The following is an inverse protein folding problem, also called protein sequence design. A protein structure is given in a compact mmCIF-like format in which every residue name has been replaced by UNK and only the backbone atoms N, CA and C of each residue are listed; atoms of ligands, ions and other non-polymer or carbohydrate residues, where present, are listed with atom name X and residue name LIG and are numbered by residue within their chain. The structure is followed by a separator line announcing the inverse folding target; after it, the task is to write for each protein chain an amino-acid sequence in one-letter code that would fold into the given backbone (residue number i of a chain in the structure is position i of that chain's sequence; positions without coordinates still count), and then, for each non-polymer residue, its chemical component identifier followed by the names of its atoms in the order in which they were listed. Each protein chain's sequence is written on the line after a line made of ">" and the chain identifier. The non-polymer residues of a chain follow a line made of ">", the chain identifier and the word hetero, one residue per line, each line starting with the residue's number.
data_IF_830208434879
#
_entry.id   IF_830208434879
#
_cell.length_a   1.000
_cell.length_b   1.000
_cell.length_c   1.000
_cell.angle_alpha   90.00
_cell.angle_beta   90.00
_cell.angle_gamma   90.00
#
_symmetry.space_group_name_H-M   'P 1'
#
loop_
_entity.id
_entity.type
_entity.pdbx_description
1 polymer ?
#
# COMPACT_ATOMS: atom_id res chain seq x y z
N UNK A 1 -20.15 21.54 -12.93
CA UNK A 1 -18.88 21.37 -14.24
C UNK A 1 -18.38 19.80 -13.90
N UNK A 2 -18.12 19.63 -12.81
CA UNK A 2 -17.06 18.28 -12.88
C UNK A 2 -18.07 16.83 -13.09
N UNK A 3 -19.48 17.17 -12.71
CA UNK A 3 -19.86 16.22 -13.00
C UNK A 3 -20.29 15.84 -14.08
N UNK A 4 -20.64 16.95 -15.09
CA UNK A 4 -20.54 17.21 -16.61
C UNK A 4 -19.85 16.22 -17.48
N UNK A 5 -18.51 16.42 -17.08
CA UNK A 5 -17.47 15.74 -17.77
C UNK A 5 -17.54 14.41 -17.24
N UNK A 6 -17.85 13.81 -16.29
CA UNK A 6 -18.14 12.37 -15.78
C UNK A 6 -18.97 11.82 -16.26
N UNK A 7 -20.20 12.77 -16.59
CA UNK A 7 -20.96 11.79 -17.84
C UNK A 7 -20.62 11.58 -19.11
N UNK A 8 -20.11 12.85 -19.56
CA UNK A 8 -19.72 12.75 -21.11
C UNK A 8 -18.10 11.77 -21.02
N UNK A 9 -17.50 11.47 -20.12
CA UNK A 9 -16.45 9.97 -20.11
C UNK A 9 -17.23 8.93 -20.21
N UNK A 10 -18.22 8.67 -19.66
CA UNK A 10 -18.84 7.55 -19.60
C UNK A 10 -19.28 6.93 -20.66
N UNK A 11 -19.49 8.18 -21.72
CA UNK A 11 -20.33 8.18 -22.62
C UNK A 11 -19.26 7.67 -23.73
N UNK A 12 -17.98 7.96 -23.35
CA UNK A 12 -16.61 7.40 -24.33
C UNK A 12 -16.17 6.20 -24.05
N UNK A 13 -16.87 5.12 -22.73
CA UNK A 13 -16.43 4.28 -22.48
C UNK A 13 -15.00 4.07 -21.34
N UNK A 14 -14.76 5.84 -20.57
CA UNK A 14 -14.27 6.48 -19.14
C UNK A 14 -14.79 6.35 -18.14
N UNK A 15 -14.20 6.06 -17.04
CA UNK A 15 -14.81 6.23 -15.47
C UNK A 15 -14.33 7.70 -15.28
N UNK A 16 -14.88 8.53 -14.57
CA UNK A 16 -14.00 9.94 -14.36
C UNK A 16 -15.00 9.68 -12.65
N UNK A 17 -13.92 9.56 -12.01
CA UNK A 17 -14.91 9.47 -9.96
C UNK A 17 -14.16 10.40 -9.12
N UNK A 18 -13.97 11.07 -8.21
CA UNK A 18 -13.41 11.87 -7.24
C UNK A 18 -12.47 10.84 -6.75
N UNK A 19 -10.96 11.28 -5.97
CA UNK A 19 -10.45 10.50 -5.21
C UNK A 19 -9.83 11.33 -4.17
N UNK A 20 -10.30 10.65 -2.86
CA UNK A 20 -9.30 11.84 -1.72
C UNK A 20 -7.83 12.32 -2.29
N UNK A 21 -7.65 13.47 -2.09
CA UNK A 21 -6.43 13.84 -2.18
C UNK A 21 -5.21 13.14 -1.03
N UNK A 22 -5.83 12.28 -0.36
CA UNK A 22 -5.03 11.90 0.68
C UNK A 22 -5.63 10.20 0.94
N UNK A 23 -5.26 9.11 -0.01
CA UNK A 23 -6.24 8.19 0.09
C UNK A 23 -6.16 7.10 0.83
N UNK A 24 -4.82 7.71 1.60
CA UNK A 24 -4.34 6.68 3.30
C UNK A 24 -4.01 6.82 4.26
N UNK A 25 -4.75 8.84 4.53
CA UNK A 25 -4.59 9.32 5.72
C UNK A 25 -3.77 8.84 6.99
N UNK A 26 -2.56 8.49 6.12
CA UNK A 26 -1.07 8.51 7.11
C UNK A 26 -0.63 9.01 7.95
N UNK A 27 -0.82 8.74 9.10
CA UNK A 27 0.05 9.61 10.82
C UNK A 27 1.04 10.27 10.43
N UNK A 28 0.80 11.37 8.77
CA UNK A 28 2.22 11.87 9.00
C UNK A 28 2.43 13.44 9.09
N UNK A 29 0.86 13.86 9.07
CA UNK A 29 0.44 15.50 9.41
C UNK A 29 -0.78 15.57 10.26
N UNK A 30 -0.80 16.53 11.38
CA UNK A 30 -1.74 16.88 12.57
C UNK A 30 -2.64 17.01 11.32
N UNK A 31 -3.12 16.73 10.65
CA UNK A 31 -4.08 16.65 9.52
C UNK A 31 -5.00 15.67 9.14
N UNK A 32 -3.76 14.48 9.54
CA UNK A 32 -4.18 13.19 9.41
C UNK A 32 -5.73 12.73 9.74
N UNK A 33 -6.89 12.03 8.97
CA UNK A 33 -7.76 11.60 9.86
C UNK A 33 -8.45 10.61 10.52
N UNK A 34 -8.09 10.18 12.23
CA UNK A 34 -7.81 9.03 12.17
C UNK A 34 -9.46 8.24 12.26
N UNK A 35 -10.28 8.66 11.19
CA UNK A 35 -11.14 7.63 10.80
C UNK A 35 -11.46 7.22 9.86
N UNK A 36 -10.25 7.52 8.96
CA UNK A 36 -9.74 6.83 7.67
C UNK A 36 -8.36 6.27 7.37
N UNK A 37 -8.23 5.68 9.21
CA UNK A 37 -6.86 5.12 8.97
C UNK A 37 -6.75 3.52 8.04
N UNK A 38 -6.23 3.67 7.70
CA UNK A 38 -5.92 2.51 6.36
C UNK A 38 -6.16 0.90 7.27
N UNK A 39 -6.71 0.04 6.54
CA UNK A 39 -6.48 -1.45 7.45
C UNK A 39 -5.73 -2.27 6.80
N UNK A 40 -4.70 -3.04 7.98
CA UNK A 40 -3.26 -3.89 7.03
C UNK A 40 -3.71 -5.04 6.83
N UNK A 41 -3.21 -5.24 5.86
CA UNK A 41 -3.36 -7.14 5.77
C UNK A 41 -2.04 -7.58 5.15
N UNK A 42 -1.95 -8.72 6.43
CA UNK A 42 -0.67 -9.20 5.93
C UNK A 42 -0.74 -10.32 5.44
N UNK A 43 0.38 -10.50 4.59
CA UNK A 43 0.85 -11.23 3.92
C UNK A 43 2.05 -12.52 4.68
N UNK A 44 1.07 -13.72 4.27
CA UNK A 44 1.28 -14.87 5.29
C UNK A 44 2.81 -15.14 4.47
N UNK A 45 3.93 -14.89 4.91
CA UNK A 45 5.42 -15.63 4.23
C UNK A 45 5.86 -16.91 4.20
N UNK A 46 5.06 -17.80 4.64
CA UNK A 46 4.89 -19.10 5.29
C UNK A 46 5.15 -19.93 4.10
N UNK A 47 3.93 -19.00 3.06
CA UNK A 47 3.11 -19.66 1.80
C UNK A 47 4.28 -19.79 0.87
N UNK A 48 4.96 -18.75 0.96
CA UNK A 48 6.50 -19.07 -0.50
C UNK A 48 7.78 -20.08 -0.11
N UNK A 49 7.59 -20.29 0.59
CA UNK A 49 8.87 -21.14 1.47
C UNK A 49 9.74 -20.93 2.37
N UNK A 50 10.84 -21.35 2.81
CA UNK A 50 11.53 -20.88 3.87
C UNK A 50 12.90 -20.70 2.02
N UNK A 51 13.39 -20.90 1.59
CA UNK A 51 14.45 -20.90 0.30
C UNK A 51 13.76 -19.53 -0.42
N UNK A 52 12.80 -18.95 -0.03
CA UNK A 52 12.28 -17.75 -1.36
C UNK A 52 13.45 -16.40 -1.41
N UNK A 53 13.85 -16.32 -0.14
CA UNK A 53 14.89 -15.18 -0.65
C UNK A 53 16.43 -16.15 0.30
N UNK A 54 16.82 -17.21 -0.23
CA UNK A 54 18.21 -17.52 0.46
C UNK A 54 19.11 -17.57 -0.39
N UNK A 55 20.11 -16.96 -0.29
CA UNK A 55 21.64 -16.33 -1.06
C UNK A 55 21.30 -14.86 -1.33
N UNK A 56 19.63 -13.83 -1.47
CA UNK A 56 19.86 -12.65 -1.88
C UNK A 56 20.57 -11.77 -1.22
N UNK A 57 20.68 -10.73 -1.39
CA UNK A 57 21.12 -9.12 -0.74
C UNK A 57 19.72 -8.90 -0.42
N UNK A 58 19.64 -8.17 0.31
CA UNK A 58 18.63 -7.44 1.29
C UNK A 58 17.76 -6.38 0.46
N UNK A 59 18.49 -5.47 -0.80
CA UNK A 59 18.03 -4.84 -1.61
C UNK A 59 17.16 -5.85 -2.63
N UNK A 60 17.61 -7.02 -3.20
CA UNK A 60 17.51 -7.71 -4.15
C UNK A 60 15.94 -9.09 -3.64
N UNK A 61 16.13 -8.78 -2.20
CA UNK A 61 14.87 -9.52 -1.70
C UNK A 61 13.86 -8.02 -1.52
N UNK A 62 13.92 -6.74 -0.99
CA UNK A 62 13.00 -6.11 -1.24
C UNK A 62 12.57 -5.90 -2.83
N UNK A 63 13.31 -6.09 -3.96
CA UNK A 63 12.52 -5.91 -4.51
C UNK A 63 11.89 -7.03 -5.13
N UNK A 64 12.49 -8.19 -5.34
CA UNK A 64 11.88 -9.64 -4.93
C UNK A 64 9.91 -9.60 -4.96
N UNK A 65 9.88 -9.00 -3.35
CA UNK A 65 9.10 -8.98 -2.61
C UNK A 65 7.84 -8.03 -3.22
N UNK A 66 8.49 -6.77 -3.44
CA UNK A 66 7.31 -5.65 -4.11
C UNK A 66 6.88 -6.47 -5.73
N UNK A 67 7.87 -7.02 -6.25
CA UNK A 67 7.12 -8.10 -7.67
C UNK A 67 6.15 -8.98 -7.15
N UNK A 68 6.22 -9.53 -6.37
CA UNK A 68 5.35 -10.68 -5.46
C UNK A 68 3.84 -10.05 -4.95
N UNK A 69 4.09 -8.82 -4.38
CA UNK A 69 3.45 -8.26 -4.03
C UNK A 69 2.27 -7.35 -4.68
N UNK A 70 3.15 -6.81 -6.02
CA UNK A 70 2.08 -6.24 -7.16
C UNK A 70 1.67 -7.26 -8.10
N UNK A 71 2.14 -8.31 -8.12
CA UNK A 71 1.09 -9.42 -8.83
C UNK A 71 0.21 -9.79 -8.07
N UNK A 72 0.17 -10.01 -6.89
CA UNK A 72 -1.29 -10.25 -6.01
C UNK A 72 -1.91 -9.43 -6.20
N UNK A 73 -1.83 -7.97 -6.03
CA UNK A 73 -2.45 -6.56 -6.01
C UNK A 73 -3.14 -6.68 -7.90
N UNK A 74 -2.15 -6.77 -8.56
CA UNK A 74 -2.88 -6.82 -9.71
C UNK A 74 -4.12 -7.82 -10.27
N UNK A 75 -3.58 -9.23 -9.40
CA UNK A 75 -4.49 -10.54 -9.56
C UNK A 75 -5.94 -10.23 -9.37
N UNK A 76 -5.90 -9.19 -8.24
CA UNK A 76 -7.24 -8.32 -7.49
C UNK A 76 -8.18 -7.85 -8.24
N UNK A 77 -7.31 -7.13 -9.59
CA UNK A 77 -8.31 -6.17 -10.59
C UNK A 77 -7.86 -4.72 -10.39
N UNK A 78 -6.61 -4.64 -9.19
CA UNK A 78 -5.70 -2.67 -8.74
C UNK A 78 -5.22 -2.57 -9.92
N UNK A 79 -4.69 -1.42 -10.24
CA UNK A 79 -4.23 -0.92 -11.08
C UNK A 79 -2.91 0.41 -10.12
N UNK A 80 -2.26 0.09 -11.09
CA UNK A 80 -1.28 1.14 -10.56
C UNK A 80 -1.81 2.75 -10.50
N UNK A 81 -1.88 3.73 -9.15
CA UNK A 81 -1.97 4.69 -9.32
C UNK A 81 -1.75 5.88 -10.15
N UNK A 82 -0.43 5.78 -10.61
CA UNK A 82 0.54 6.78 -11.20
C UNK A 82 0.31 5.90 -12.75
N UNK A 83 0.00 6.51 -13.65
CA UNK A 83 0.71 5.96 -15.16
C UNK A 83 1.54 7.19 -15.58
N UNK A 84 2.99 6.25 -15.78
CA UNK A 84 3.88 7.44 -16.33
C UNK A 84 3.39 8.05 -17.69
N UNK A 85 3.49 9.16 -17.74
CA UNK A 85 3.35 10.10 -19.27
C UNK A 85 4.69 9.98 -19.42
N UNK A 86 4.81 9.50 -20.43
CA UNK A 86 6.49 9.42 -21.47
C UNK A 86 6.83 10.42 -21.81
N UNK A 87 6.73 11.50 -22.05
CA UNK A 87 6.82 13.20 -22.00
C UNK A 87 7.21 14.07 -21.32
N UNK A 88 7.14 13.74 -19.69
CA UNK A 88 7.48 14.66 -18.95
C UNK A 88 8.90 14.44 -18.19
N UNK A 89 9.56 14.80 -19.28
CA UNK A 89 10.74 15.09 -18.77
C UNK A 89 11.64 15.47 -17.11
N UNK A 90 10.52 16.08 -16.25
CA UNK A 90 10.46 16.69 -15.55
C UNK A 90 9.51 15.70 -13.98
N UNK A 91 9.96 14.85 -13.62
CA UNK A 91 9.09 13.98 -12.64
C UNK A 91 9.29 14.97 -11.46
N UNK A 92 8.49 15.50 -11.09
CA UNK A 92 8.35 15.95 -9.37
C UNK A 92 8.60 14.76 -8.38
N UNK A 93 9.32 15.06 -7.32
CA UNK A 93 9.58 14.02 -6.26
C UNK A 93 8.38 13.36 -5.74
N UNK A 94 7.38 14.16 -5.56
CA UNK A 94 6.00 13.79 -5.57
C UNK A 94 5.82 12.41 -6.26
N UNK A 95 5.99 12.71 -7.36
CA UNK A 95 5.72 11.02 -8.06
C UNK A 95 6.11 9.64 -7.96
N UNK A 96 7.22 9.89 -7.42
CA UNK A 96 8.20 9.10 -6.94
C UNK A 96 7.49 8.03 -5.72
N UNK A 97 6.47 9.03 -5.01
CA UNK A 97 5.75 8.40 -4.32
C UNK A 97 4.70 7.83 -4.51
N UNK A 98 4.03 7.41 -5.48
CA UNK A 98 3.08 7.00 -6.07
C UNK A 98 3.25 5.73 -6.65
N UNK A 99 4.45 5.06 -6.53
CA UNK A 99 4.84 4.16 -7.35
C UNK A 99 4.44 2.78 -6.45
N UNK A 100 3.67 2.73 -5.43
CA UNK A 100 3.61 1.65 -4.66
C UNK A 100 1.89 1.45 -4.12
N UNK A 101 1.63 2.56 -4.69
CA UNK A 101 -0.26 3.26 -4.73
C UNK A 101 -0.87 2.30 -5.79
N UNK A 102 -2.16 1.95 -5.55
CA UNK A 102 -3.26 1.37 -5.98
C UNK A 102 -4.36 1.93 -6.21
N UNK A 103 -5.16 1.70 -7.88
CA UNK A 103 -6.99 1.62 -7.27
C UNK A 103 -7.14 0.96 -8.13
N UNK A 104 -8.09 -0.18 -7.58
CA UNK A 104 -8.92 -0.92 -7.94
C UNK A 104 -9.69 -0.81 -9.16
N UNK A 105 -9.98 -1.58 -10.41
CA UNK A 105 -10.40 -0.93 -11.42
C UNK A 105 -12.13 -0.33 -11.00
N UNK A 106 -13.13 -0.40 -10.37
CA UNK A 106 -13.92 -0.12 -9.74
C UNK A 106 -13.83 1.30 -9.33
N UNK A 107 -12.71 1.67 -8.82
CA UNK A 107 -12.29 3.05 -7.77
C UNK A 107 -13.01 3.29 -6.41
N UNK A 108 -13.38 2.24 -5.82
CA UNK A 108 -13.76 1.83 -4.18
C UNK A 108 -12.61 1.79 -3.23
N UNK A 109 -11.60 1.45 -3.89
CA UNK A 109 -10.50 0.72 -2.91
C UNK A 109 -9.18 1.35 -3.34
N UNK A 110 -8.11 1.51 -2.09
CA UNK A 110 -6.97 1.24 -3.09
C UNK A 110 -6.23 0.72 -1.54
N UNK A 111 -4.89 0.24 -2.20
CA UNK A 111 -4.04 -0.20 -2.02
C UNK A 111 -2.21 0.43 -1.55
N UNK A 112 -1.88 0.33 -0.95
CA UNK A 112 -0.40 0.70 -0.80
C UNK A 112 0.40 0.04 -0.81
N UNK A 113 1.56 -0.65 -1.28
CA UNK A 113 2.34 -1.69 -0.38
C UNK A 113 3.91 -0.69 0.12
N UNK A 114 3.65 -1.01 1.63
CA UNK A 114 4.37 -0.46 2.14
C UNK A 114 6.33 -1.20 2.00
N UNK A 115 7.17 -0.09 2.10
CA UNK A 115 8.29 -1.20 1.87
C UNK A 115 8.70 -1.41 3.22
N UNK A 116 9.02 -2.89 3.33
CA UNK A 116 9.57 -4.00 4.73
C UNK A 116 11.14 -3.88 3.98
N UNK A 117 11.49 -2.90 5.47
CA UNK A 117 13.11 -2.83 5.18
C UNK A 117 13.93 -4.10 6.75
N UNK A 118 14.81 -4.68 5.96
CA UNK A 118 15.29 -5.48 6.65
C UNK A 118 15.75 -5.08 8.00
N UNK A 119 16.00 -5.61 9.22
CA UNK A 119 16.34 -4.84 10.67
C UNK A 119 17.70 -4.42 10.33
N UNK A 120 18.31 -3.66 9.28
CA UNK A 120 19.49 -3.15 9.74
C UNK A 120 19.81 -1.77 9.59
N UNK A 121 19.10 -0.91 10.43
CA UNK A 121 20.02 0.18 10.73
C UNK A 121 19.88 0.32 12.47
N UNK A 122 21.40 0.23 12.92
CA UNK A 122 21.32 0.32 14.10
C UNK A 122 22.11 1.88 14.31
N UNK A 123 20.61 3.27 14.01
CA UNK A 123 20.82 4.24 15.03
C UNK A 123 20.19 4.05 15.91
N UNK A 124 20.88 3.28 17.02
CA UNK A 124 20.16 3.95 18.39
C UNK A 124 21.50 4.69 18.85
N UNK A 125 20.36 5.66 18.23
CA UNK A 125 20.00 7.15 19.45
C UNK A 125 19.84 6.87 20.58
N UNK A 126 20.13 6.13 21.65
CA UNK A 126 19.74 6.07 22.91
C UNK A 126 18.97 8.19 23.23
N UNK A 127 18.24 7.64 22.83
CA UNK A 127 17.41 9.68 23.62
C UNK A 127 17.50 8.57 25.24
N UNK A 128 18.24 9.76 25.76
CA UNK A 128 18.04 10.02 27.32
C UNK A 128 17.00 10.80 27.16
N UNK A 129 16.47 10.34 27.75
CA UNK A 129 14.62 11.23 27.68
C UNK A 129 14.77 12.15 29.12
N UNK A 130 15.34 13.62 30.20
CA UNK A 130 14.70 13.92 30.87
C UNK A 130 13.41 13.94 31.17
N UNK A 131 13.10 13.13 32.16
CA UNK A 131 11.77 13.09 32.81
C UNK A 131 11.37 14.81 33.13
N UNK A 132 11.22 15.48 31.84
CA UNK A 132 10.15 16.67 32.15
C UNK A 132 9.79 17.64 31.22
N UNK A 133 9.67 17.21 29.73
CA UNK A 133 9.18 17.53 28.48
C UNK A 133 7.77 16.91 28.00
N UNK A 134 6.64 18.03 27.55
CA UNK A 134 5.30 17.54 27.34
C UNK A 134 5.45 17.08 25.25
N UNK A 135 4.92 16.52 25.15
CA UNK A 135 5.33 15.94 24.25
C UNK A 135 4.88 16.44 22.56
N UNK A 136 5.15 17.98 22.96
CA UNK A 136 4.68 18.87 21.56
C UNK A 136 6.38 18.93 20.76
N UNK A 137 7.44 18.95 21.49
CA UNK A 137 8.72 19.21 21.64
C UNK A 137 9.21 18.03 20.50
N UNK A 138 9.23 16.83 20.23
CA UNK A 138 9.49 15.66 19.10
C UNK A 138 8.86 16.07 17.63
N UNK A 139 8.25 16.61 17.63
CA UNK A 139 7.56 16.32 16.52
C UNK A 139 8.40 17.51 15.37
N UNK A 140 8.99 18.55 15.55
CA UNK A 140 9.33 20.14 15.34
C UNK A 140 10.79 19.42 14.78
N UNK A 141 11.63 18.31 15.48
CA UNK A 141 12.81 18.38 15.05
C UNK A 141 12.82 17.43 13.60
N UNK A 142 11.85 16.86 12.90
CA UNK A 142 11.35 15.51 12.32
C UNK A 142 11.20 16.29 11.07
N UNK A 143 11.08 17.51 10.18
CA UNK A 143 10.89 18.22 9.50
C UNK A 143 11.78 17.94 7.86
N UNK A 144 12.68 16.81 8.31
CA UNK A 144 13.47 16.84 7.48
C UNK A 144 13.95 15.44 7.12
N UNK A 145 13.54 13.95 7.62
CA UNK A 145 13.42 12.94 7.45
C UNK A 145 12.70 12.73 5.72
N UNK A 146 13.88 12.27 5.37
CA UNK A 146 13.65 12.11 3.52
C UNK A 146 12.15 10.88 4.27
N UNK A 147 10.94 10.81 3.54
CA UNK A 147 9.82 10.23 3.34
C UNK A 147 9.59 9.12 2.79
N UNK A 148 11.02 8.04 2.64
CA UNK A 148 10.44 6.62 2.27
C UNK A 148 9.29 6.48 3.13
N UNK A 149 8.99 5.12 2.12
CA UNK A 149 7.84 4.47 2.75
C UNK A 149 8.33 3.44 3.84
N UNK A 150 9.39 2.97 3.71
CA UNK A 150 9.67 2.57 5.11
C UNK A 150 9.46 3.16 6.40
N UNK A 151 9.55 4.67 6.65
CA UNK A 151 9.60 5.51 7.24
C UNK A 151 7.82 4.91 7.52
N UNK A 152 7.01 5.24 7.06
CA UNK A 152 5.64 5.35 6.76
C UNK A 152 5.04 4.07 7.38
N UNK A 153 5.64 3.05 7.28
CA UNK A 153 4.74 1.76 8.12
C UNK A 153 5.14 1.69 9.83
N UNK A 154 6.54 2.08 9.72
CA UNK A 154 6.81 2.31 10.99
C UNK A 154 6.04 3.12 12.16
N UNK A 155 5.44 4.68 11.43
CA UNK A 155 4.83 5.56 11.85
C UNK A 155 3.09 5.51 12.28
N UNK A 156 2.64 4.41 10.71
CA UNK A 156 1.33 3.80 11.12
C UNK A 156 1.03 2.63 11.98
N UNK A 157 2.19 1.59 12.55
CA UNK A 157 2.12 0.47 13.73
C UNK A 157 2.39 1.59 14.84
N UNK A 158 3.27 2.79 15.16
CA UNK A 158 3.37 3.12 15.89
C UNK A 158 2.32 4.02 16.64
N UNK A 159 1.07 4.45 15.80
CA UNK A 159 0.28 5.22 15.97
C UNK A 159 -0.85 3.93 16.36
N UNK A 160 -1.01 3.09 15.57
CA UNK A 160 -1.87 1.47 16.35
C UNK A 160 -1.43 0.83 17.37
N UNK A 161 -0.29 1.51 18.16
CA UNK A 161 0.07 0.92 19.58
C UNK A 161 0.37 -0.65 19.12
N UNK A 162 0.72 -0.96 18.01
CA UNK A 162 1.04 -2.27 17.82
C UNK A 162 2.68 -2.07 18.25
N UNK A 163 3.09 -3.47 18.82
CA UNK A 163 4.59 -3.95 19.37
C UNK A 163 5.58 -3.50 18.29
N UNK A 164 6.77 -3.31 18.07
CA UNK A 164 8.24 -3.50 17.45
C UNK A 164 7.86 -4.45 16.39
N UNK A 165 7.80 -5.43 16.95
CA UNK A 165 7.87 -6.64 16.31
C UNK A 165 6.94 -6.84 15.23
N UNK A 166 5.72 -6.14 15.18
CA UNK A 166 4.37 -5.91 13.57
C UNK A 166 5.18 -5.32 12.87
N UNK A 167 6.68 -4.80 13.28
CA UNK A 167 6.67 -3.76 11.97
C UNK A 167 7.45 -3.77 10.92
N UNK A 168 7.94 -4.98 10.65
CA UNK A 168 8.73 -5.90 10.09
C UNK A 168 7.43 -6.84 9.00
N UNK A 169 6.10 -6.60 9.46
CA UNK A 169 5.44 -7.74 8.81
C UNK A 169 5.38 -7.18 7.84
N UNK A 170 5.30 -8.28 6.54
CA UNK A 170 5.00 -7.77 5.25
C UNK A 170 3.69 -8.08 5.07
N UNK A 171 3.04 -6.97 4.42
CA UNK A 171 1.68 -6.37 4.25
C UNK A 171 1.04 -5.82 2.89
N UNK A 172 0.25 -5.05 3.36
CA UNK A 172 -0.90 -4.15 2.30
C UNK A 172 -1.35 -3.31 3.47
N UNK A 173 -1.51 -2.16 2.64
CA UNK A 173 -2.62 -1.10 3.61
C UNK A 173 -3.38 -0.96 3.07
N UNK A 174 -4.58 -1.09 3.31
CA UNK A 174 -6.10 -1.45 2.57
C UNK A 174 -7.03 0.25 3.13
N UNK A 175 -7.60 1.06 1.88
CA UNK A 175 -8.09 2.08 2.21
C UNK A 175 -9.52 2.04 1.28
N UNK A 176 -10.86 2.62 1.44
CA UNK A 176 -11.89 2.92 1.22
C UNK A 176 -11.57 4.20 0.25
N UNK A 177 -12.28 4.50 -0.91
CA UNK A 177 -12.56 5.75 -1.64
C UNK A 177 -14.16 6.48 -1.27
N UNK A 178 -14.05 6.73 -0.07
CA UNK A 178 -14.90 7.39 0.81
C UNK A 178 -15.62 8.81 -0.44
N UNK A 179 -14.44 9.13 -1.12
CA UNK A 179 -15.08 10.04 -1.78
C UNK A 179 -16.41 9.53 -3.43
N UNK A 180 -16.21 8.00 -3.14
CA UNK A 180 -17.41 7.00 -4.16
C UNK A 180 -19.13 7.26 -3.30
N UNK A 181 -19.67 8.18 -3.11
CA UNK A 181 -20.79 8.82 -2.83
C UNK A 181 -21.87 8.24 -4.06
N UNK A 182 -22.94 7.35 -3.65
CA UNK A 182 -24.39 7.09 -4.45
C UNK A 182 -23.94 7.77 -5.79
N UNK A 183 -23.98 9.30 -5.94
CA UNK A 183 -23.93 10.37 -6.69
C UNK A 183 -22.94 9.92 -8.15
N UNK A 184 -21.62 9.45 -7.89
CA UNK A 184 -20.65 9.04 -8.26
C UNK A 184 -20.57 7.19 -9.38
N UNK A 185 -21.28 6.75 -8.46
CA UNK A 185 -21.97 5.07 -8.92
C UNK A 185 -22.50 4.66 -9.98
N UNK A 186 -21.98 3.98 -10.63
CA UNK A 186 -22.30 3.12 -11.51
C UNK A 186 -22.21 1.67 -11.89
N UNK A 187 -23.07 0.75 -12.50
CA UNK A 187 -22.96 -0.72 -12.74
C UNK A 187 -21.34 -1.37 -12.54
N UNK A 188 -20.33 -0.50 -12.91
CA UNK A 188 -18.59 -0.94 -12.68
C UNK A 188 -18.28 -0.45 -11.38
N UNK A 189 -19.16 0.59 -10.57
CA UNK A 189 -18.13 0.53 -9.88
C UNK A 189 -18.15 -0.16 -8.17
N UNK A 190 -19.43 -0.96 -8.41
CA UNK A 190 -19.51 -1.84 -7.17
C UNK A 190 -20.21 -1.13 -6.11
N UNK A 191 -20.44 -1.68 -5.16
CA UNK A 191 -21.05 -0.97 -3.84
C UNK A 191 -20.24 -1.78 -2.88
N UNK A 192 -20.92 -0.71 -1.49
CA UNK A 192 -20.47 -1.41 -0.07
C UNK A 192 -19.92 -2.97 -0.15
N UNK A 193 -21.56 -3.65 -0.21
CA UNK A 193 -21.31 -5.74 -0.35
C UNK A 193 -20.35 -5.77 -1.02
N UNK A 194 -20.03 -5.52 -2.36
CA UNK A 194 -18.66 -6.09 -3.51
C UNK A 194 -17.40 -5.72 -2.43
N UNK A 195 -17.51 -4.33 -2.40
CA UNK A 195 -15.92 -4.06 -1.70
C UNK A 195 -15.72 -4.57 -0.27
N UNK A 196 -16.82 -4.90 0.97
CA UNK A 196 -16.43 -5.56 2.05
C UNK A 196 -16.08 -7.10 1.66
N UNK A 197 -16.97 -7.67 0.41
CA UNK A 197 -16.62 -9.10 0.27
C UNK A 197 -15.29 -9.68 -0.49
N UNK A 198 -14.76 -8.08 -0.81
CA UNK A 198 -12.88 -8.31 -1.97
C UNK A 198 -12.38 -8.27 -0.85
N UNK A 199 -12.14 -7.27 0.29
CA UNK A 199 -11.24 -7.44 1.46
C UNK A 199 -11.32 -8.75 2.28
N UNK A 200 -12.37 -9.02 2.51
CA UNK A 200 -12.09 -10.51 3.06
C UNK A 200 -12.17 -11.16 2.34
N UNK A 201 -12.14 -11.56 0.96
CA UNK A 201 -11.91 -12.40 0.00
C UNK A 201 -9.99 -12.20 0.00
N UNK A 202 -9.55 -10.81 -0.20
CA UNK A 202 -7.81 -10.74 0.02
C UNK A 202 -7.53 -10.83 1.23
N UNK A 203 -8.16 -10.84 2.40
CA UNK A 203 -7.06 -11.63 3.35
C UNK A 203 -7.15 -12.68 3.37
N UNK A 204 -8.49 -13.35 3.08
CA UNK A 204 -8.29 -15.37 3.25
C UNK A 204 -6.82 -15.56 2.10
N UNK A 205 -7.08 -14.70 0.99
CA UNK A 205 -6.07 -15.06 0.13
C UNK A 205 -4.43 -15.09 0.45
N UNK A 206 -4.48 -13.73 1.07
CA UNK A 206 -3.28 -13.74 2.04
C UNK A 206 -3.08 -13.94 2.82
N UNK A 207 -4.01 -14.75 3.57
CA UNK A 207 -3.38 -15.63 4.94
C UNK A 207 -3.36 -17.27 4.50
N UNK A 208 -3.32 -17.38 3.10
CA UNK A 208 -3.08 -18.99 2.57
C UNK A 208 -4.09 -19.68 2.84
N UNK A 209 -5.39 -19.34 2.68
CA UNK A 209 -6.56 -19.74 2.93
C UNK A 209 -6.93 -21.17 1.76
N UNK A 210 -6.87 -22.47 2.37
CA UNK A 210 -7.25 -22.87 1.21
C UNK A 210 -6.38 -23.24 0.49
N UNK A 211 -4.79 -23.02 0.32
CA UNK A 211 -3.27 -22.75 -0.41
C UNK A 211 -3.06 -21.97 -1.33
N UNK A 212 -4.55 -20.86 -1.48
CA UNK A 212 -4.85 -20.30 -2.93
C UNK A 212 -3.40 -19.14 -3.08
N UNK A 213 -2.85 -18.78 -2.11
CA UNK A 213 -1.46 -17.80 -1.93
C UNK A 213 -0.22 -19.03 -2.54
N UNK A 214 -0.18 -19.87 -1.97
CA UNK A 214 0.49 -21.02 -1.95
C UNK A 214 0.63 -21.65 -3.80
N UNK A 215 -0.62 -21.83 -4.33
CA UNK A 215 -0.61 -22.42 -5.78
C UNK A 215 -0.44 -21.18 -6.60
N UNK A 216 -0.84 -19.64 -6.04
CA UNK A 216 -0.15 -18.33 -6.98
C UNK A 216 1.01 -18.84 -7.04
N UNK A 217 1.97 -18.38 -6.01
CA UNK A 217 3.10 -18.80 -5.65
C UNK A 217 3.87 -19.52 -7.03
N UNK A 218 3.70 -20.85 -6.78
CA UNK A 218 4.00 -21.82 -7.27
C UNK A 218 3.93 -21.63 -9.23
N UNK A 219 2.82 -20.86 -9.19
CA UNK A 219 2.08 -20.65 -10.85
C UNK A 219 3.20 -19.59 -11.46
N UNK A 220 3.42 -18.47 -10.45
CA UNK A 220 4.05 -17.54 -10.91
C UNK A 220 5.63 -17.46 -10.99
N UNK A 221 6.19 -18.15 -9.98
CA UNK A 221 7.70 -18.69 -9.76
C UNK A 221 7.93 -19.00 -10.89
N UNK A 222 7.44 -19.94 -11.70
CA UNK A 222 7.36 -20.65 -13.29
C UNK A 222 7.52 -19.73 -14.27
N UNK A 223 6.46 -19.08 -14.01
CA UNK A 223 6.31 -17.99 -14.83
C UNK A 223 7.98 -16.59 -14.90
N UNK A 224 8.38 -16.29 -13.50
CA UNK A 224 9.21 -15.80 -13.60
C UNK A 224 11.07 -15.81 -13.84
N UNK A 225 10.88 -16.89 -14.79
CA UNK A 225 12.19 -17.69 -14.89
C UNK A 225 13.46 -17.33 -14.40
N UNK A 226 13.37 -17.71 -12.65
CA UNK A 226 14.02 -17.37 -11.52
C UNK A 226 15.33 -18.67 -11.75
N UNK A 227 15.58 -19.51 -13.24
CA UNK A 227 16.15 -20.65 -13.32
C UNK A 227 17.76 -20.39 -13.90
N UNK A 228 18.07 -19.30 -14.53
CA UNK A 228 19.08 -18.53 -14.98
C UNK A 228 19.82 -16.91 -14.01
N UNK A 229 20.73 -17.34 -12.96
CA UNK A 229 21.58 -16.60 -12.78
C UNK A 229 22.82 -17.18 -11.41
#
# INVERSE_FOLDING_TARGET
>A
LVYAYARRASSCGFHLIPVPCDPFALPYTDNSDPLRDPIFVPLNMEAFGSDLFQGFSDERRQELLYIIQDAIVKRFGFLPASVKVPDSAVMPEDVKNLNHQYVHCTVGMFILIPESTPAASTCSAKLTIPATSSPQHLFDTMGQVNKSFSGLHKLYFSREGRPESVVNEVGFLWSWNYMSSRRWRSVNTGDESFQDTMLADFRKFCSNKDNRLKEFWENFRNSLDIHNH
#
